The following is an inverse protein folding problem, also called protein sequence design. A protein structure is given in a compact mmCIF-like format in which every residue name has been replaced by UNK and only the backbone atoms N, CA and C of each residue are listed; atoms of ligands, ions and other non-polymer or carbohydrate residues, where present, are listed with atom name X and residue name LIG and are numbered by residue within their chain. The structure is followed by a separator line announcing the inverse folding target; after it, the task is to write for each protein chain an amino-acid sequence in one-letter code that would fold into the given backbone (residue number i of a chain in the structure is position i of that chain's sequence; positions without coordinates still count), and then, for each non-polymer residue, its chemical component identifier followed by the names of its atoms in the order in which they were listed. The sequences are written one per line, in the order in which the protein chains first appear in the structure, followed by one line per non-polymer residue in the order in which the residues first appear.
data_IF_438640777714
#
_entry.id   IF_438640777714
#
_cell.length_a   1.000
_cell.length_b   1.000
_cell.length_c   1.000
_cell.angle_alpha   90.00
_cell.angle_beta   90.00
_cell.angle_gamma   90.00
#
_symmetry.space_group_name_H-M   'P 1'
#
loop_
_entity.id
_entity.type
_entity.pdbx_description
1 polymer ?
#
# COMPACT_ATOMS: atom_id res chain seq x y z
N UNK A 1 -26.52 -27.80 -8.18
CA UNK A 1 -25.77 -26.13 -8.88
C UNK A 1 -25.15 -25.17 -7.69
N UNK A 2 -23.59 -24.66 -8.27
CA UNK A 2 -23.32 -23.25 -7.45
C UNK A 2 -23.31 -22.07 -8.47
N UNK A 3 -23.29 -21.05 -7.73
CA UNK A 3 -23.33 -19.73 -8.39
C UNK A 3 -22.27 -19.04 -7.45
N UNK A 4 -20.85 -18.37 -8.35
CA UNK A 4 -19.92 -18.26 -7.23
C UNK A 4 -19.53 -16.95 -8.03
N UNK A 5 -19.66 -15.87 -6.95
CA UNK A 5 -18.78 -14.53 -7.45
C UNK A 5 -18.13 -14.12 -6.83
N UNK A 6 -16.70 -14.08 -7.91
CA UNK A 6 -15.31 -13.72 -7.18
C UNK A 6 -14.66 -13.11 -8.27
N UNK A 7 -14.04 -12.07 -8.44
CA UNK A 7 -12.55 -11.47 -8.90
C UNK A 7 -11.19 -12.35 -9.15
N UNK A 8 -11.19 -13.20 -8.53
CA UNK A 8 -9.87 -13.85 -7.96
C UNK A 8 -9.37 -14.94 -9.54
N UNK A 9 -9.38 -14.28 -10.57
CA UNK A 9 -8.64 -15.59 -11.99
C UNK A 9 -8.44 -16.61 -11.18
N UNK A 10 -7.52 -16.93 -10.30
CA UNK A 10 -7.15 -18.32 -9.95
C UNK A 10 -8.27 -19.31 -9.76
N UNK A 11 -9.15 -18.67 -8.60
CA UNK A 11 -10.27 -19.49 -8.45
C UNK A 11 -11.54 -19.69 -9.36
N UNK A 12 -11.73 -19.04 -10.57
CA UNK A 12 -12.74 -19.14 -11.29
C UNK A 12 -11.89 -20.00 -12.51
N UNK A 13 -11.01 -19.95 -12.73
CA UNK A 13 -10.63 -20.89 -13.71
C UNK A 13 -10.11 -22.61 -13.17
N UNK A 14 -9.76 -22.56 -11.28
CA UNK A 14 -9.87 -23.88 -11.01
C UNK A 14 -10.84 -24.39 -10.60
N UNK A 15 -12.20 -23.81 -10.93
CA UNK A 15 -13.68 -24.66 -10.07
C UNK A 15 -14.32 -24.19 -10.69
N UNK A 16 -14.86 -23.31 -11.78
CA UNK A 16 -15.89 -23.38 -12.58
C UNK A 16 -15.80 -23.97 -14.03
N UNK A 17 -17.13 -24.17 -14.50
CA UNK A 17 -17.01 -24.86 -15.76
C UNK A 17 -17.57 -23.71 -17.06
N UNK A 18 -18.21 -22.35 -16.06
CA UNK A 18 -18.81 -21.06 -17.05
C UNK A 18 -18.38 -19.89 -16.43
N UNK A 19 -18.09 -19.00 -16.92
CA UNK A 19 -17.84 -17.49 -16.56
C UNK A 19 -18.55 -16.70 -17.25
N UNK A 20 -19.58 -15.47 -16.41
CA UNK A 20 -20.28 -14.76 -16.97
C UNK A 20 -19.03 -13.78 -16.62
N UNK A 21 -19.02 -12.43 -17.42
CA UNK A 21 -18.50 -11.10 -17.00
C UNK A 21 -19.18 -10.43 -16.96
N UNK A 22 -19.63 -9.55 -16.05
CA UNK A 22 -20.23 -8.61 -15.49
C UNK A 22 -19.26 -7.22 -15.68
N UNK A 23 -19.59 -6.39 -15.98
CA UNK A 23 -18.97 -4.57 -16.12
C UNK A 23 -19.30 -3.30 -16.14
N UNK A 24 -19.75 -2.86 -15.20
CA UNK A 24 -20.78 -1.76 -14.79
C UNK A 24 -22.25 -1.93 -14.88
N UNK A 25 -22.42 -3.28 -14.23
CA UNK A 25 -24.10 -3.57 -14.56
C UNK A 25 -24.50 -4.07 -15.66
N UNK A 26 -23.95 -4.39 -17.05
CA UNK A 26 -23.94 -5.43 -18.17
C UNK A 26 -23.17 -6.60 -18.03
N UNK A 27 -23.91 -7.80 -18.73
CA UNK A 27 -23.28 -8.56 -19.31
C UNK A 27 -22.26 -8.60 -20.38
N UNK A 28 -20.84 -8.84 -20.54
CA UNK A 28 -20.30 -8.45 -21.19
C UNK A 28 -20.41 -9.88 -22.18
N UNK A 29 -20.63 -10.89 -22.02
CA UNK A 29 -20.33 -12.39 -22.45
C UNK A 29 -20.49 -13.40 -21.46
N UNK A 30 -20.77 -14.44 -21.34
CA UNK A 30 -20.43 -16.27 -20.98
C UNK A 30 -19.45 -16.49 -22.07
N UNK A 31 -18.64 -17.14 -21.15
CA UNK A 31 -17.68 -18.32 -21.87
C UNK A 31 -17.23 -19.60 -20.87
N UNK A 32 -17.50 -20.57 -21.42
CA UNK A 32 -16.90 -21.83 -21.18
C UNK A 32 -15.09 -21.49 -20.75
N UNK A 33 -14.96 -21.43 -19.40
CA UNK A 33 -12.99 -21.83 -18.94
C UNK A 33 -12.36 -21.95 -19.50
N UNK A 34 -12.23 -23.41 -20.09
CA UNK A 34 -11.84 -24.15 -20.80
C UNK A 34 -11.20 -23.93 -22.06
N UNK A 35 -12.31 -22.66 -22.77
CA UNK A 35 -12.26 -22.04 -23.84
C UNK A 35 -11.54 -20.75 -23.41
N UNK A 36 -11.07 -20.35 -22.43
CA UNK A 36 -10.63 -19.05 -22.28
C UNK A 36 -9.95 -18.53 -21.50
N UNK A 37 -8.76 -17.72 -21.18
CA UNK A 37 -7.70 -17.14 -20.21
C UNK A 37 -7.74 -16.42 -19.48
N UNK A 38 -7.16 -16.36 -18.36
CA UNK A 38 -6.98 -15.42 -17.16
C UNK A 38 -6.96 -14.07 -17.81
N UNK A 39 -6.09 -13.49 -18.72
CA UNK A 39 -6.01 -12.54 -19.55
C UNK A 39 -7.06 -11.73 -20.24
N UNK A 40 -7.59 -13.31 -20.98
CA UNK A 40 -9.21 -12.70 -21.64
C UNK A 40 -10.24 -12.39 -20.48
N UNK A 41 -10.09 -12.72 -19.84
CA UNK A 41 -11.18 -12.93 -18.77
C UNK A 41 -10.88 -11.08 -18.01
N UNK A 42 -9.74 -11.31 -17.97
CA UNK A 42 -8.88 -9.84 -17.45
C UNK A 42 -9.86 -8.79 -17.65
N UNK A 43 -9.31 -8.60 -19.40
CA UNK A 43 -9.63 -7.89 -20.10
C UNK A 43 -10.89 -7.65 -20.61
N UNK A 44 -11.77 -8.44 -20.65
CA UNK A 44 -13.53 -8.01 -20.80
C UNK A 44 -14.37 -7.48 -18.81
N UNK A 45 -13.61 -7.82 -18.31
CA UNK A 45 -13.75 -7.24 -16.49
C UNK A 45 -13.51 -5.53 -16.87
N UNK A 46 -12.52 -5.33 -17.34
CA UNK A 46 -11.51 -4.02 -17.22
C UNK A 46 -11.82 -3.19 -19.05
N UNK A 47 -12.18 -3.75 -19.73
CA UNK A 47 -12.77 -3.38 -21.09
C UNK A 47 -11.49 -2.41 -21.90
N UNK A 48 -10.55 -2.98 -21.43
CA UNK A 48 -9.23 -2.58 -22.49
C UNK A 48 -7.97 -3.47 -22.12
N UNK A 49 -7.19 -3.67 -22.85
CA UNK A 49 -5.98 -5.05 -22.82
C UNK A 49 -5.13 -4.54 -21.85
N UNK A 50 -4.89 -5.20 -20.79
CA UNK A 50 -4.25 -5.52 -19.43
C UNK A 50 -3.04 -6.44 -19.77
N UNK A 51 -1.79 -5.77 -19.15
CA UNK A 51 -0.11 -5.82 -19.79
C UNK A 51 0.04 -6.31 -18.52
N UNK A 52 -0.49 -7.97 -17.93
CA UNK A 52 0.03 -8.23 -16.75
C UNK A 52 1.59 -8.54 -16.54
N UNK A 53 2.58 -7.99 -17.33
CA UNK A 53 4.22 -8.21 -17.37
C UNK A 53 4.07 -6.73 -16.61
N UNK A 54 4.49 -6.56 -15.64
CA UNK A 54 5.86 -5.41 -14.63
C UNK A 54 6.95 -5.01 -15.49
N UNK A 55 7.26 -3.88 -16.17
CA UNK A 55 8.34 -3.79 -16.62
C UNK A 55 9.28 -3.65 -15.03
N UNK A 56 9.70 -4.50 -14.79
CA UNK A 56 10.73 -3.62 -13.59
C UNK A 56 12.02 -3.39 -13.90
N UNK A 57 12.27 -1.85 -13.79
CA UNK A 57 13.66 -1.22 -14.00
C UNK A 57 15.24 -1.90 -13.05
N UNK A 58 15.90 -2.34 -14.62
CA UNK A 58 16.84 -2.54 -13.36
C UNK A 58 17.68 -1.91 -12.53
N UNK A 59 17.36 -2.31 -11.38
CA UNK A 59 17.70 -1.32 -10.37
C UNK A 59 18.59 -1.29 -9.31
N UNK A 60 19.41 -2.08 -8.55
CA UNK A 60 19.87 -2.16 -7.00
C UNK A 60 21.43 -2.64 -7.50
N UNK A 61 22.67 -1.72 -7.09
CA UNK A 61 23.88 -1.87 -6.50
C UNK A 61 24.01 -2.20 -5.44
N UNK A 62 23.98 -3.94 -5.20
CA UNK A 62 24.08 -4.61 -3.90
C UNK A 62 25.59 -4.42 -3.51
N UNK A 63 26.64 -3.77 -4.26
CA UNK A 63 27.63 -2.82 -4.01
C UNK A 63 27.45 -2.09 -3.03
N UNK A 64 26.62 -1.18 -3.48
CA UNK A 64 26.38 0.26 -2.78
C UNK A 64 25.96 0.25 -1.36
N UNK A 65 26.15 1.01 -0.18
CA UNK A 65 25.52 1.12 0.90
C UNK A 65 24.24 1.29 0.85
N UNK A 66 23.52 0.10 1.94
CA UNK A 66 22.49 -0.01 1.96
C UNK A 66 21.35 1.24 2.28
N UNK A 67 20.46 1.32 2.06
CA UNK A 67 19.32 2.52 2.68
C UNK A 67 18.86 2.24 3.56
N UNK A 68 18.10 0.89 3.84
CA UNK A 68 18.03 0.54 5.34
C UNK A 68 18.39 -0.42 5.60
N UNK A 69 18.99 -0.95 6.91
CA UNK A 69 19.42 -1.96 7.55
C UNK A 69 19.02 -2.55 8.80
N UNK A 70 18.46 -3.51 8.55
CA UNK A 70 17.91 -4.29 9.63
C UNK A 70 18.96 -5.03 10.69
N UNK A 71 19.37 -4.84 11.80
CA UNK A 71 20.40 -5.30 12.43
C UNK A 71 19.74 -6.14 13.82
N UNK A 72 19.77 -7.68 14.12
CA UNK A 72 19.49 -8.43 15.22
C UNK A 72 18.34 -8.08 15.51
N UNK A 73 17.55 -7.51 15.18
CA UNK A 73 15.82 -6.53 15.57
C UNK A 73 15.11 -8.03 16.21
N UNK A 74 14.90 -7.89 17.50
CA UNK A 74 14.41 -9.16 18.47
C UNK A 74 12.68 -7.99 19.10
N UNK A 75 12.13 -8.49 19.61
CA UNK A 75 10.49 -8.00 19.56
C UNK A 75 9.65 -9.29 20.72
N UNK A 76 10.15 -8.70 21.87
CA UNK A 76 8.89 -9.71 23.21
C UNK A 76 7.50 -9.00 23.12
N UNK A 77 6.38 -9.84 23.04
CA UNK A 77 5.20 -9.48 23.58
C UNK A 77 5.79 -9.54 24.96
N UNK A 78 4.12 -8.99 25.89
CA UNK A 78 3.97 -8.75 27.19
C UNK A 78 4.32 -9.98 28.20
N UNK A 79 4.17 -11.03 27.62
CA UNK A 79 4.41 -12.83 28.03
C UNK A 79 5.79 -12.71 28.05
N UNK A 80 6.59 -12.27 27.28
CA UNK A 80 8.40 -12.45 27.13
C UNK A 80 8.67 -13.03 26.18
N UNK A 81 7.48 -13.44 25.57
CA UNK A 81 7.52 -14.14 24.12
C UNK A 81 7.97 -13.72 23.28
N UNK A 82 9.28 -13.89 22.32
CA UNK A 82 10.02 -13.60 20.90
C UNK A 82 8.21 -13.47 19.79
N UNK A 83 7.86 -12.72 19.21
CA UNK A 83 7.74 -11.83 18.55
C UNK A 83 8.14 -12.07 17.26
N UNK A 84 9.50 -11.32 17.08
CA UNK A 84 10.52 -10.70 16.25
C UNK A 84 11.58 -11.77 17.45
N UNK A 85 12.60 -12.41 16.51
CA UNK A 85 13.80 -13.09 16.90
C UNK A 85 14.84 -13.07 16.26
N UNK A 86 16.31 -11.87 15.91
CA UNK A 86 17.20 -11.72 15.45
C UNK A 86 17.05 -11.85 13.99
N UNK A 87 16.29 -10.85 13.64
CA UNK A 87 15.85 -10.75 12.38
C UNK A 87 16.68 -9.78 11.81
N UNK A 88 17.64 -10.11 10.31
CA UNK A 88 18.35 -9.28 9.79
C UNK A 88 18.28 -9.29 8.44
N UNK A 89 18.14 -8.06 7.77
CA UNK A 89 18.26 -7.77 6.58
C UNK A 89 18.21 -6.31 5.59
N UNK A 90 19.07 -5.56 4.34
CA UNK A 90 19.46 -5.00 3.72
C UNK A 90 18.25 -4.36 3.21
N UNK A 91 17.93 -3.83 2.76
CA UNK A 91 17.26 -2.87 1.60
C UNK A 91 18.05 -1.86 0.80
N UNK A 92 18.66 -2.01 -0.96
CA UNK A 92 19.10 -1.05 -1.59
C UNK A 92 18.16 0.04 -2.19
N UNK A 93 19.09 0.79 -2.48
CA UNK A 93 18.55 1.86 -3.89
C UNK A 93 17.67 1.37 -4.87
N UNK A 94 16.24 1.61 -4.77
CA UNK A 94 15.71 1.01 -6.31
C UNK A 94 15.02 -0.65 -6.07
N UNK A 95 15.78 -0.94 -4.55
CA UNK A 95 15.11 -2.44 -4.23
C UNK A 95 13.63 -2.54 -4.16
N UNK A 96 12.92 -3.52 -4.19
CA UNK A 96 11.98 -4.03 -3.81
C UNK A 96 11.81 -5.14 -2.96
N UNK A 97 12.29 -4.83 -1.44
CA UNK A 97 12.12 -6.44 -1.02
C UNK A 97 10.95 -6.84 -0.22
N UNK A 98 10.27 -8.52 -0.83
CA UNK A 98 9.31 -8.88 -0.50
C UNK A 98 9.74 -9.57 0.97
N UNK A 99 8.54 -9.45 2.05
CA UNK A 99 8.39 -9.82 3.57
C UNK A 99 7.30 -10.96 3.60
N UNK A 100 7.68 -12.25 3.63
CA UNK A 100 6.43 -13.44 3.04
C UNK A 100 6.31 -13.78 4.46
N UNK A 101 5.05 -14.16 5.03
CA UNK A 101 4.66 -14.88 6.19
C UNK A 101 3.29 -15.44 6.18
N UNK A 102 2.96 -16.59 7.39
CA UNK A 102 1.81 -16.69 7.30
C UNK A 102 1.19 -15.15 8.81
N UNK A 103 -0.19 -15.02 8.67
CA UNK A 103 -0.90 -14.18 9.56
C UNK A 103 -0.32 -14.45 11.11
N UNK A 104 0.18 -13.41 11.98
CA UNK A 104 1.10 -13.49 13.13
C UNK A 104 2.30 -13.97 12.69
N UNK A 105 3.04 -14.08 12.00
CA UNK A 105 4.43 -13.72 11.81
C UNK A 105 5.29 -12.85 12.33
N UNK A 106 4.91 -12.02 12.94
CA UNK A 106 5.44 -10.56 13.07
C UNK A 106 5.57 -9.71 12.15
N UNK A 107 4.94 -9.85 10.94
CA UNK A 107 5.27 -8.74 9.96
C UNK A 107 4.78 -6.99 10.12
N UNK A 108 3.54 -7.48 11.03
CA UNK A 108 3.01 -5.98 11.66
C UNK A 108 4.11 -5.54 12.21
N UNK A 109 4.28 -6.29 13.31
CA UNK A 109 5.34 -5.80 14.80
C UNK A 109 6.90 -5.05 13.73
N UNK A 110 7.54 -6.24 13.18
CA UNK A 110 8.40 -5.60 11.97
C UNK A 110 8.24 -3.58 11.36
N UNK A 111 7.07 -3.66 10.33
CA UNK A 111 6.61 -2.64 9.76
C UNK A 111 6.51 -1.75 10.93
N UNK A 112 5.59 -1.79 12.37
CA UNK A 112 5.66 -0.91 13.22
C UNK A 112 7.08 -0.60 14.01
N UNK A 113 7.83 -1.32 13.86
CA UNK A 113 9.01 -0.36 14.81
C UNK A 113 10.01 -0.01 14.01
N UNK A 114 9.57 -0.38 12.58
CA UNK A 114 10.47 0.69 11.46
C UNK A 114 10.25 1.86 11.59
N UNK A 115 8.92 2.19 11.73
CA UNK A 115 8.03 3.28 11.61
C UNK A 115 8.37 4.02 12.70
N UNK A 116 8.96 3.27 13.81
CA UNK A 116 8.68 3.81 15.23
C UNK A 116 7.25 4.06 15.60
N UNK A 117 6.26 3.44 15.66
CA UNK A 117 5.03 3.05 16.04
C UNK A 117 5.23 2.12 17.21
N UNK A 118 6.01 1.12 17.49
CA UNK A 118 6.43 0.50 18.35
C UNK A 118 8.22 -0.01 18.86
N UNK A 119 8.16 0.03 20.17
CA UNK A 119 9.38 -0.34 20.16
C UNK A 119 9.95 -1.89 20.18
N UNK A 120 11.58 -1.76 19.62
CA UNK A 120 11.80 -3.36 19.86
C UNK A 120 12.32 -3.50 21.16
N UNK A 121 13.01 -4.50 21.66
CA UNK A 121 13.48 -5.06 22.37
C UNK A 121 15.14 -5.64 22.34
N UNK A 122 15.47 -5.66 21.51
CA UNK A 122 16.87 -5.43 21.63
C UNK A 122 17.10 -5.34 19.77
N UNK A 123 18.65 -5.34 19.15
CA UNK A 123 19.10 -5.00 18.13
C UNK A 123 18.89 -3.34 17.22
N UNK A 124 19.22 -3.02 16.08
CA UNK A 124 19.69 -1.80 15.71
C UNK A 124 18.86 -1.72 13.97
N UNK A 125 18.45 -0.85 14.12
CA UNK A 125 17.76 -0.15 12.47
C UNK A 125 18.26 0.89 12.10
N UNK A 126 19.26 1.03 11.16
CA UNK A 126 20.04 2.16 10.67
C UNK A 126 19.41 2.69 9.16
N UNK A 127 19.15 3.68 8.78
CA UNK A 127 18.33 4.36 7.79
C UNK A 127 19.76 5.32 6.98
N UNK A 128 19.92 4.77 5.55
CA UNK A 128 20.79 5.81 5.32
C UNK A 128 22.47 5.54 5.84
N UNK A 129 22.46 4.55 7.12
CA UNK A 129 23.43 4.32 7.70
C UNK A 129 23.71 5.32 9.03
N UNK A 130 22.86 6.14 9.67
CA UNK A 130 22.51 6.64 10.69
C UNK A 130 21.40 5.68 11.37
N UNK A 131 22.02 5.11 12.74
CA UNK A 131 20.34 4.46 13.37
C UNK A 131 19.47 5.51 13.75
N UNK A 132 18.08 4.70 13.70
CA UNK A 132 17.03 5.05 14.10
C UNK A 132 16.12 4.49 14.99
N UNK A 133 16.96 4.05 15.94
CA UNK A 133 16.71 3.06 17.42
C UNK A 133 16.06 4.47 17.99
N UNK A 134 14.89 4.64 19.03
CA UNK A 134 14.17 5.59 19.56
C UNK A 134 13.81 6.60 18.96
N UNK A 135 13.79 6.82 17.61
CA UNK A 135 13.19 8.23 17.22
C UNK A 135 11.85 8.01 17.35
N UNK A 136 11.17 9.08 17.45
CA UNK A 136 9.41 9.34 17.31
C UNK A 136 9.38 9.13 15.66
N UNK A 137 8.03 8.76 15.15
CA UNK A 137 7.67 8.30 13.77
C UNK A 137 7.55 9.94 13.14
N UNK A 138 7.67 10.88 14.02
CA UNK A 138 7.93 12.66 13.08
C UNK A 138 9.28 12.26 12.82
N UNK A 139 10.22 12.02 13.31
CA UNK A 139 12.01 12.10 13.36
C UNK A 139 12.10 11.11 12.12
N UNK A 140 11.23 10.09 12.42
CA UNK A 140 11.92 8.96 11.10
C UNK A 140 10.95 9.08 10.00
N UNK A 141 9.74 9.75 9.47
CA UNK A 141 9.61 10.36 8.68
C UNK A 141 10.38 11.55 8.22
N UNK A 142 10.82 12.80 8.39
CA UNK A 142 11.78 13.59 8.32
C UNK A 142 13.02 12.93 7.50
N UNK A 143 13.60 11.92 8.40
CA UNK A 143 14.57 11.46 7.44
C UNK A 143 14.59 10.77 6.28
N UNK A 144 12.87 10.13 5.74
CA UNK A 144 12.15 10.24 4.58
C UNK A 144 12.03 8.91 4.27
N UNK A 145 11.66 8.23 5.12
CA UNK A 145 11.05 6.75 5.52
C UNK A 145 9.35 7.32 6.05
N UNK A 146 8.65 6.86 4.92
CA UNK A 146 7.60 6.81 4.93
C UNK A 146 6.69 5.40 4.62
N UNK A 147 5.68 5.00 5.69
CA UNK A 147 4.73 3.69 5.68
C UNK A 147 3.66 3.68 5.24
N UNK A 148 3.28 3.66 4.56
CA UNK A 148 1.85 3.24 3.91
C UNK A 148 1.08 2.03 4.58
N UNK A 149 0.87 1.94 5.49
CA UNK A 149 -0.23 1.22 6.24
C UNK A 149 -1.31 1.40 5.61
N UNK A 150 -1.82 -0.47 5.03
CA UNK A 150 -2.97 -0.57 4.27
C UNK A 150 -3.39 -1.84 5.27
N UNK A 151 -4.14 -1.16 6.01
CA UNK A 151 -4.93 -2.51 7.40
C UNK A 151 -5.43 -2.93 6.55
N UNK A 152 -7.05 -4.42 7.39
CA UNK A 152 -7.92 -4.45 6.77
C UNK A 152 -9.01 -3.05 7.27
N UNK A 153 -8.80 -2.25 8.20
CA UNK A 153 -9.24 -1.33 8.95
C UNK A 153 -8.30 -0.27 8.12
N UNK A 154 -8.63 0.24 6.93
CA UNK A 154 -7.80 1.33 6.10
C UNK A 154 -8.54 2.67 6.58
N UNK A 155 -9.19 3.07 7.83
CA UNK A 155 -10.05 3.96 7.63
C UNK A 155 -9.63 4.32 9.27
N UNK A 156 -9.40 3.49 9.95
CA UNK A 156 -8.22 3.66 11.29
C UNK A 156 -7.09 3.73 11.69
N UNK A 157 -6.59 3.34 10.92
CA UNK A 157 -4.74 4.26 10.97
C UNK A 157 -4.01 4.65 9.67
N UNK A 158 -4.88 4.47 8.47
CA UNK A 158 -4.08 5.13 7.11
C UNK A 158 -4.54 6.37 6.92
N UNK A 159 -6.03 6.84 6.71
CA UNK A 159 -6.83 7.91 6.76
C UNK A 159 -7.98 8.43 7.71
N UNK A 160 -8.15 9.57 8.03
CA UNK A 160 -8.75 9.95 8.66
C UNK A 160 -10.13 10.11 7.68
N UNK A 161 -11.22 9.23 8.50
CA UNK A 161 -12.77 8.23 7.82
C UNK A 161 -13.10 9.63 7.68
N UNK A 162 -14.13 10.49 8.40
CA UNK A 162 -14.65 11.73 8.47
C UNK A 162 -13.87 12.56 7.61
N UNK A 163 -12.72 12.84 7.46
CA UNK A 163 -12.46 14.20 6.66
C UNK A 163 -12.57 14.06 4.97
N UNK A 164 -12.33 15.06 4.04
CA UNK A 164 -12.05 15.04 3.41
C UNK A 164 -10.95 14.63 2.16
N UNK A 165 -10.54 14.09 1.26
CA UNK A 165 -9.74 13.75 0.19
C UNK A 165 -8.67 14.87 0.64
N UNK A 166 -8.75 16.24 0.53
CA UNK A 166 -8.16 17.38 0.53
C UNK A 166 -7.29 17.16 1.97
N UNK A 167 -7.90 17.11 3.33
CA UNK A 167 -7.70 17.03 3.92
C UNK A 167 -6.56 16.17 4.06
N UNK A 168 -7.11 14.97 3.97
CA UNK A 168 -6.68 13.15 3.99
C UNK A 168 -5.13 13.20 3.26
N UNK A 169 -4.90 14.03 2.04
CA UNK A 169 -3.81 14.36 1.53
C UNK A 169 -2.72 14.78 2.05
N UNK A 170 -2.69 16.31 3.07
CA UNK A 170 -2.40 17.06 3.86
C UNK A 170 -1.82 16.91 5.07
N UNK A 171 -2.04 15.21 5.43
CA UNK A 171 -2.10 15.06 7.17
C UNK A 171 -0.91 14.78 7.33
N UNK A 172 -0.12 14.73 6.66
CA UNK A 172 1.80 14.39 7.27
C UNK A 172 2.56 15.49 6.17
N UNK A 173 2.02 16.56 5.39
CA UNK A 173 2.89 17.86 5.28
C UNK A 173 2.17 18.81 5.48
N UNK A 174 0.60 19.14 6.01
CA UNK A 174 0.44 20.05 6.79
C UNK A 174 1.53 21.59 7.16
N UNK A 175 2.63 21.72 7.84
CA UNK A 175 3.24 21.77 8.72
C UNK A 175 4.49 22.53 7.51
N UNK A 176 4.35 21.85 6.00
CA UNK A 176 5.75 22.61 5.42
C UNK A 176 5.84 24.42 5.23
N UNK A 177 4.45 24.43 5.24
CA UNK A 177 4.36 26.19 5.09
C UNK A 177 4.81 26.67 6.59
N UNK A 178 5.88 27.77 6.55
CA UNK A 178 5.73 28.43 7.85
C UNK A 178 4.93 29.28 8.46
N UNK A 179 3.80 29.38 8.96
CA UNK A 179 2.68 30.19 9.38
C UNK A 179 1.84 29.16 10.22
N UNK A 180 0.55 29.52 10.89
CA UNK A 180 -0.30 29.46 11.88
C UNK A 180 -1.46 28.75 11.28
N UNK A 181 -1.70 29.21 9.79
CA UNK A 181 -2.69 28.95 8.87
C UNK A 181 -2.08 27.56 7.60
N UNK A 182 -2.93 26.18 7.68
CA UNK A 182 -2.83 25.70 6.68
C UNK A 182 -2.88 25.96 4.96
N UNK A 183 -2.50 25.84 4.50
CA UNK A 183 -2.22 26.35 2.51
C UNK A 183 -3.75 25.68 1.75
N UNK A 184 -4.76 26.16 1.87
CA UNK A 184 -5.91 25.42 1.25
C UNK A 184 -5.85 25.30 -0.05
N UNK A 185 -4.79 26.36 -0.49
CA UNK A 185 -4.80 25.78 -2.19
C UNK A 185 -3.87 25.12 -2.94
N UNK A 186 -3.00 24.78 -2.03
CA UNK A 186 -1.88 23.80 -2.04
C UNK A 186 -2.35 22.48 -1.59
N UNK A 187 -3.83 22.54 -1.09
CA UNK A 187 -4.19 21.04 -0.30
C UNK A 187 -5.04 21.06 -1.32
N UNK A 188 -5.39 21.72 -1.92
CA UNK A 188 -6.64 21.57 -3.04
C UNK A 188 -5.89 20.89 -4.64
N UNK A 189 -5.05 21.27 -4.49
CA UNK A 189 -4.35 21.18 -6.04
C UNK A 189 -3.25 19.81 -5.56
N UNK A 190 -3.06 19.49 -4.86
CA UNK A 190 -2.62 17.97 -4.52
C UNK A 190 -3.41 17.26 -4.60
N UNK A 191 -4.67 17.50 -3.97
CA UNK A 191 -6.21 16.38 -3.73
C UNK A 191 -6.09 16.29 -5.34
N UNK A 192 -6.26 17.24 -6.13
CA UNK A 192 -6.94 17.27 -7.53
C UNK A 192 -5.94 16.28 -8.44
N UNK A 193 -4.23 16.68 -8.07
CA UNK A 193 -3.00 15.97 -8.66
C UNK A 193 -3.68 14.52 -8.46
N UNK A 194 -3.47 13.78 -7.13
CA UNK A 194 -3.52 12.96 -6.73
C UNK A 194 -4.96 12.07 -7.13
N UNK A 195 -6.03 12.65 -7.81
CA UNK A 195 -7.42 11.77 -7.91
C UNK A 195 -6.97 11.95 -9.64
N UNK A 196 -6.31 12.52 -10.17
CA UNK A 196 -6.13 12.33 -11.97
C UNK A 196 -4.96 11.17 -11.90
N UNK A 197 -3.93 11.13 -11.44
CA UNK A 197 -2.54 10.62 -11.27
C UNK A 197 -2.91 9.38 -10.90
N UNK A 198 -3.65 8.93 -9.79
CA UNK A 198 -4.35 7.59 -9.38
C UNK A 198 -5.78 7.21 -10.01
N UNK A 199 -5.91 7.93 -10.62
CA UNK A 199 -7.83 7.63 -11.49
C UNK A 199 -8.83 6.95 -10.44
N UNK A 200 -8.89 8.22 -9.33
CA UNK A 200 -9.75 8.24 -7.99
C UNK A 200 -11.09 8.59 -8.56
N UNK A 201 -12.04 7.29 -8.66
CA UNK A 201 -13.20 7.88 -9.08
C UNK A 201 -13.73 8.67 -7.96
N UNK A 202 -14.40 9.55 -7.51
CA UNK A 202 -14.79 10.43 -6.68
C UNK A 202 -15.82 12.04 -7.40
N UNK A 203 -16.82 12.44 -6.63
CA UNK A 203 -17.76 13.66 -7.31
C UNK A 203 -16.62 15.05 -7.13
N UNK A 204 -15.78 15.21 -6.14
CA UNK A 204 -14.92 16.09 -5.84
C UNK A 204 -13.64 15.64 -4.75
N UNK A 205 -12.99 16.62 -4.82
CA UNK A 205 -11.91 16.37 -3.66
C UNK A 205 -12.10 16.68 -2.34
N UNK A 206 -13.37 17.32 -2.30
CA UNK A 206 -13.66 17.60 -0.85
C UNK A 206 -14.58 16.60 -0.35
N UNK A 207 -14.99 15.68 -1.36
CA UNK A 207 -15.56 14.53 -0.59
C UNK A 207 -14.92 13.44 0.60
N UNK A 208 -15.96 12.87 1.56
CA UNK A 208 -15.70 12.51 2.53
C UNK A 208 -14.87 11.48 2.06
N UNK A 209 -13.99 10.73 2.55
CA UNK A 209 -12.97 9.50 2.22
C UNK A 209 -13.72 8.30 2.79
N UNK A 210 -14.64 8.39 3.82
CA UNK A 210 -15.22 6.97 4.46
C UNK A 210 -16.28 6.72 3.55
N UNK A 211 -16.90 7.73 2.21
CA UNK A 211 -17.84 7.36 1.36
C UNK A 211 -17.12 6.84 -0.25
N UNK A 212 -16.03 6.80 0.00
CA UNK A 212 -15.24 6.05 -1.13
C UNK A 212 -15.42 4.54 -1.63
N UNK A 213 -15.25 4.03 -2.57
CA UNK A 213 -15.10 2.23 -2.65
C UNK A 213 -13.71 2.26 -2.08
N UNK A 214 -13.82 1.20 -1.21
CA UNK A 214 -12.77 0.46 -0.86
C UNK A 214 -11.60 0.64 -1.54
N UNK A 215 -11.23 0.29 -2.99
CA UNK A 215 -10.10 0.48 -4.15
C UNK A 215 -10.07 1.71 -4.21
N UNK A 216 -11.15 3.26 -3.75
CA UNK A 216 -10.51 4.41 -4.08
C UNK A 216 -10.02 4.79 -2.90
N UNK A 217 -10.65 4.24 -1.39
CA UNK A 217 -9.90 4.71 -0.62
C UNK A 217 -8.06 4.16 -0.89
N UNK A 218 -8.07 3.05 -1.01
CA UNK A 218 -6.50 2.73 -1.01
C UNK A 218 -5.68 3.67 -1.75
N UNK A 219 -6.76 3.81 -3.30
CA UNK A 219 -5.49 4.93 -4.39
C UNK A 219 -5.47 6.29 -3.51
N UNK A 220 -6.07 7.06 -2.70
CA UNK A 220 -6.23 7.99 -2.16
C UNK A 220 -4.93 7.76 -0.67
N UNK A 221 -4.87 6.81 -0.21
CA UNK A 221 -3.62 6.44 0.67
C UNK A 221 -2.58 6.22 0.32
N UNK A 222 -2.09 5.79 -0.82
CA UNK A 222 -0.99 5.22 -1.93
C UNK A 222 -0.86 6.48 -2.45
N UNK A 223 -1.54 7.06 -3.21
CA UNK A 223 -0.96 8.49 -3.33
C UNK A 223 -0.75 9.51 -2.99
N UNK A 224 -1.07 9.28 -1.32
CA UNK A 224 0.05 10.64 -0.49
C UNK A 224 0.96 9.87 -0.81
N UNK A 225 1.42 9.12 -0.03
CA UNK A 225 2.48 8.17 0.59
C UNK A 225 3.52 8.64 -0.65
N UNK A 226 2.89 7.72 -1.83
CA UNK A 226 4.01 8.21 -3.30
C UNK A 226 3.93 9.35 -4.02
N UNK A 227 3.45 10.55 -3.31
CA UNK A 227 3.47 11.70 -3.75
C UNK A 227 4.77 12.39 -2.33
N UNK A 228 4.79 11.93 -1.69
CA UNK A 228 5.76 12.67 -0.57
C UNK A 228 7.27 12.20 -0.65
N UNK A 229 7.55 11.42 -2.10
CA UNK A 229 9.00 10.99 -2.27
C UNK A 229 9.53 9.91 -1.07
N UNK A 230 9.15 9.16 -0.74
CA UNK A 230 9.86 8.72 0.53
C UNK A 230 11.20 8.13 -0.29
N UNK A 231 11.99 7.61 0.52
CA UNK A 231 13.71 7.27 0.23
C UNK A 231 13.01 5.39 0.99
N UNK A 232 12.29 5.22 1.27
CA UNK A 232 12.14 4.20 1.80
C UNK A 232 10.41 4.03 2.10
N UNK A 233 9.96 3.27 1.37
CA UNK A 233 8.56 2.77 1.27
C UNK A 233 7.91 1.73 1.79
N UNK A 234 7.05 1.49 3.13
CA UNK A 234 6.64 0.36 3.19
C UNK A 234 5.47 0.53 3.11
N UNK A 235 4.91 -0.88 2.65
CA UNK A 235 3.62 -1.27 2.23
C UNK A 235 3.25 -2.59 3.00
N UNK A 236 2.27 -2.81 3.62
CA UNK A 236 1.28 -3.94 4.26
C UNK A 236 0.07 -3.84 3.60
N UNK A 237 0.30 -5.16 2.42
CA UNK A 237 -1.00 -5.59 1.90
C UNK A 237 -0.97 -4.48 0.44
N UNK A 238 -0.64 -3.68 0.10
CA UNK A 238 -1.08 -2.75 -1.15
C UNK A 238 -2.62 -2.99 -1.70
N UNK A 239 -2.38 -4.23 -2.03
CA UNK A 239 -3.31 -4.37 -3.21
C UNK A 239 -4.58 -5.14 -2.48
N UNK A 240 -4.82 -5.52 -1.15
CA UNK A 240 -5.94 -6.23 -0.87
C UNK A 240 -6.82 -5.51 -0.52
N UNK A 241 -8.15 -6.12 -1.41
CA UNK A 241 -9.58 -5.52 -1.69
C UNK A 241 -9.48 -4.72 -2.40
N UNK A 242 -8.42 -4.63 -3.70
CA UNK A 242 -8.84 -3.99 -5.25
C UNK A 242 -8.98 -4.93 -5.58
N UNK A 243 -10.00 -4.76 -6.67
CA UNK A 243 -10.58 -5.44 -7.92
C UNK A 243 -9.08 -4.82 -8.98
N UNK A 244 -9.50 -6.34 -10.01
CA UNK A 244 -8.82 -6.39 -11.29
C UNK A 244 -7.71 -5.05 -11.34
N UNK A 245 -9.33 -4.50 -12.26
CA UNK A 245 -9.22 -3.23 -12.59
C UNK A 245 -8.56 -1.85 -11.78
N UNK A 246 -8.53 -1.64 -10.65
CA UNK A 246 -7.67 -1.20 -10.10
C UNK A 246 -6.22 -1.32 -9.31
N UNK A 247 -5.88 -2.39 -9.62
CA UNK A 247 -4.56 -3.37 -9.61
C UNK A 247 -3.53 -2.84 -10.48
N UNK A 248 -4.44 -2.77 -11.75
CA UNK A 248 -3.37 -2.63 -13.54
C UNK A 248 -3.83 -0.93 -13.74
#
# INVERSE_FOLDING_TARGET
TIIIITHKMAEVMDISDRVTVLRKGECIGTVKTSETTPQQLTEMMVGKAVTLEIERPQCCDYNAKPMLSVKNLTKKNTDGVNVLDNVNFDVYGGEILGVAGIAGSGQKELCEIIAGLDKMTDGDIEFDGDSIKGLDPRAIIRKGISMSFVPEDRLGMGLVAGMSITNNVILKSYNHNPGPFIDSKFAKKLAEQIVHDFDIYTPSVNYTVKKLSGGNIQKVLLGREIWLSPKVLITAYPVRGLDIGASY
#
